data_IF_277749694210
#
_entry.id   IF_277749694210
#
_cell.length_a   1.000
_cell.length_b   1.000
_cell.length_c   1.000
_cell.angle_alpha   90.00
_cell.angle_beta   90.00
_cell.angle_gamma   90.00
#
_symmetry.space_group_name_H-M   'P 1'
#
loop_
_entity.id
_entity.type
_entity.pdbx_description
1 polymer ?
#
# COMPACT_ATOMS: atom_id res chain seq x y z
N UNK A 1 4.43 0.65 -16.64
CA UNK A 1 3.76 0.08 -18.11
C UNK A 1 4.72 -0.80 -19.43
N UNK A 2 5.62 -0.34 -19.49
CA UNK A 2 6.55 -0.61 -20.57
C UNK A 2 7.35 -1.94 -20.12
N UNK A 3 7.89 -2.20 -19.23
CA UNK A 3 8.55 -4.17 -18.89
C UNK A 3 7.35 -4.94 -18.38
N UNK A 4 6.07 -4.10 -18.23
CA UNK A 4 4.66 -4.98 -17.62
C UNK A 4 4.41 -5.57 -19.38
N UNK A 5 4.56 -4.58 -20.20
CA UNK A 5 4.20 -5.20 -21.84
C UNK A 5 4.82 -5.97 -22.52
N UNK A 6 6.71 -5.98 -21.79
CA UNK A 6 7.47 -7.08 -22.45
C UNK A 6 7.07 -8.68 -21.78
N UNK A 7 7.28 -8.75 -20.26
CA UNK A 7 7.55 -9.43 -19.22
C UNK A 7 6.47 -9.87 -18.75
N UNK A 8 5.25 -9.42 -18.38
CA UNK A 8 4.13 -9.45 -17.97
C UNK A 8 4.88 -10.27 -16.35
N UNK A 9 5.35 -9.86 -15.90
CA UNK A 9 5.58 -10.30 -14.51
C UNK A 9 5.24 -9.68 -13.46
N UNK A 10 4.28 -8.70 -13.45
CA UNK A 10 3.57 -7.70 -12.37
C UNK A 10 2.37 -8.18 -12.27
N UNK A 11 2.32 -8.71 -11.05
CA UNK A 11 1.00 -9.06 -10.60
C UNK A 11 -0.02 -8.52 -9.76
N UNK A 12 0.93 -7.16 -9.47
CA UNK A 12 -0.08 -5.95 -8.58
C UNK A 12 0.96 -4.78 -8.91
N UNK A 13 0.06 -3.63 -8.40
CA UNK A 13 0.81 -2.29 -8.42
C UNK A 13 0.37 -1.79 -6.35
N UNK A 14 1.34 -0.84 -5.96
CA UNK A 14 0.86 -0.51 -4.65
C UNK A 14 1.17 0.62 -4.50
N UNK A 15 1.07 2.00 -4.41
CA UNK A 15 1.43 3.13 -3.74
C UNK A 15 1.09 3.66 -2.74
N UNK A 16 2.63 3.54 -2.55
CA UNK A 16 2.54 4.56 -0.64
C UNK A 16 2.61 6.00 -0.95
N UNK A 17 2.36 6.26 0.44
CA UNK A 17 2.76 7.99 0.65
C UNK A 17 4.13 8.14 1.18
N UNK A 18 5.09 9.18 0.97
CA UNK A 18 5.48 9.27 2.07
C UNK A 18 5.41 9.22 3.29
N UNK A 19 6.47 8.76 4.25
CA UNK A 19 6.28 9.27 5.77
C UNK A 19 7.63 9.86 6.10
N UNK A 20 7.11 10.82 6.47
CA UNK A 20 8.72 11.54 7.29
C UNK A 20 9.21 11.06 7.73
N UNK A 21 10.52 11.25 7.98
CA UNK A 21 11.52 10.45 9.13
C UNK A 21 11.36 11.03 10.25
N UNK A 22 11.10 10.46 11.59
CA UNK A 22 10.85 11.70 13.04
C UNK A 22 12.28 12.06 12.89
N UNK A 23 13.99 11.13 12.69
CA UNK A 23 14.96 12.15 12.77
C UNK A 23 15.60 12.15 11.30
N UNK A 24 15.77 13.50 10.92
CA UNK A 24 16.47 14.02 9.91
C UNK A 24 17.92 14.42 9.59
N UNK A 25 18.81 13.93 8.97
CA UNK A 25 18.43 13.32 7.29
C UNK A 25 18.57 12.28 7.85
N UNK A 26 17.32 11.62 6.72
CA UNK A 26 16.99 9.69 6.72
C UNK A 26 18.21 9.20 6.23
N UNK A 27 19.01 8.07 6.98
CA UNK A 27 19.88 7.09 6.59
C UNK A 27 19.54 5.74 6.58
N UNK A 28 18.41 5.57 7.12
CA UNK A 28 18.06 3.79 7.29
C UNK A 28 18.60 3.41 8.49
N UNK A 29 18.25 2.04 8.30
CA UNK A 29 19.09 1.16 9.18
C UNK A 29 20.86 1.27 9.25
N UNK A 30 21.25 1.98 8.13
CA UNK A 30 22.55 2.05 7.64
C UNK A 30 23.31 3.63 8.14
N UNK A 31 22.30 4.53 8.76
CA UNK A 31 22.29 5.43 9.80
C UNK A 31 23.82 4.83 10.63
N UNK A 32 23.69 3.65 11.50
CA UNK A 32 24.94 3.11 12.59
C UNK A 32 25.98 2.59 11.58
N UNK A 33 26.31 2.88 10.70
CA UNK A 33 27.40 2.14 9.76
C UNK A 33 28.12 3.77 9.23
N UNK A 34 27.99 4.41 9.35
CA UNK A 34 28.60 5.59 9.50
C UNK A 34 28.54 6.35 8.29
N UNK A 35 26.98 5.75 6.95
CA UNK A 35 27.07 6.68 5.97
C UNK A 35 26.62 8.23 5.84
N UNK A 36 27.19 8.84 5.44
CA UNK A 36 26.80 10.12 5.09
C UNK A 36 26.08 10.46 3.61
N UNK A 37 25.33 11.40 3.46
CA UNK A 37 24.93 12.33 2.27
C UNK A 37 23.07 11.75 2.26
N UNK A 38 22.72 11.25 2.87
CA UNK A 38 21.36 11.44 3.46
C UNK A 38 20.94 12.96 2.76
N UNK A 39 19.40 12.33 2.65
CA UNK A 39 18.47 13.97 1.90
C UNK A 39 17.88 14.01 3.55
N UNK A 40 17.37 15.22 3.44
CA UNK A 40 16.68 16.09 4.60
C UNK A 40 15.21 15.64 3.92
N UNK A 41 14.19 14.77 4.00
CA UNK A 41 12.92 14.67 3.50
C UNK A 41 12.01 15.12 4.73
N UNK A 42 12.78 15.42 5.89
CA UNK A 42 11.34 16.08 7.21
C UNK A 42 10.66 17.04 6.71
N UNK A 43 11.22 18.03 6.19
CA UNK A 43 10.54 19.44 5.56
C UNK A 43 9.98 18.76 4.57
N UNK A 44 9.39 17.61 3.70
CA UNK A 44 8.41 17.31 2.68
C UNK A 44 7.21 17.44 3.15
N UNK A 45 6.14 18.22 3.10
CA UNK A 45 4.71 17.89 3.35
C UNK A 45 4.08 16.70 3.15
N UNK A 46 3.58 15.90 4.12
CA UNK A 46 3.31 14.63 4.35
C UNK A 46 1.59 14.81 3.20
N UNK A 47 1.86 13.61 2.68
CA UNK A 47 0.60 12.92 1.48
C UNK A 47 -0.85 12.74 2.54
N UNK A 48 -2.26 13.71 2.87
CA UNK A 48 -3.11 13.23 3.17
C UNK A 48 -3.86 11.84 2.23
N UNK A 49 -4.67 11.12 2.81
CA UNK A 49 -5.90 10.46 2.14
C UNK A 49 -6.69 10.87 0.73
N UNK A 50 -7.17 12.26 0.26
CA UNK A 50 -6.72 12.98 -0.65
C UNK A 50 -6.10 12.40 -1.72
N UNK A 51 -5.07 13.01 -1.45
CA UNK A 51 -3.78 12.50 -2.69
C UNK A 51 -3.17 11.35 -2.84
N UNK A 52 -3.53 10.60 -1.80
CA UNK A 52 -3.17 9.05 -2.12
C UNK A 52 -4.40 8.30 -2.92
N UNK A 53 -5.77 8.79 -2.79
CA UNK A 53 -6.67 7.98 -3.06
C UNK A 53 -6.82 8.61 -5.12
N UNK A 54 -6.50 9.85 -4.98
CA UNK A 54 -6.35 10.50 -6.26
C UNK A 54 -5.34 9.46 -7.58
N UNK A 55 -4.05 9.39 -6.25
CA UNK A 55 -2.94 8.68 -6.97
C UNK A 55 -3.54 7.21 -7.44
N UNK A 56 -3.99 6.37 -6.85
CA UNK A 56 -4.58 5.28 -6.53
C UNK A 56 -5.35 5.35 -7.82
N UNK A 57 -6.29 6.48 -8.52
CA UNK A 57 -7.46 6.37 -9.03
C UNK A 57 -5.91 6.17 -10.60
N UNK A 58 -5.45 7.67 -10.90
CA UNK A 58 -5.01 8.00 -11.41
C UNK A 58 -3.88 6.34 -12.13
N UNK A 59 -3.55 5.75 -10.91
CA UNK A 59 -2.56 4.53 -11.25
C UNK A 59 -3.20 3.64 -11.59
N UNK A 60 -5.04 3.16 -11.77
CA UNK A 60 -5.74 2.53 -12.19
C UNK A 60 -5.88 2.96 -13.65
N UNK A 61 -6.30 4.08 -13.87
CA UNK A 61 -6.76 4.26 -15.24
C UNK A 61 -5.30 4.51 -16.32
N UNK A 62 -3.70 4.43 -15.31
CA UNK A 62 -2.97 4.83 -16.21
C UNK A 62 -1.83 3.06 -16.51
N UNK A 63 -2.24 2.57 -15.29
CA UNK A 63 -1.43 1.06 -15.32
C UNK A 63 -2.05 -0.17 -15.89
N UNK A 64 -2.64 0.29 -17.24
CA UNK A 64 -3.76 -0.85 -17.86
C UNK A 64 -3.80 -1.99 -18.13
N UNK A 65 -2.64 -2.95 -17.71
CA UNK A 65 -1.63 -3.83 -18.09
C UNK A 65 -1.45 -4.42 -16.47
N UNK A 66 -1.41 -3.97 -15.62
CA UNK A 66 -1.57 -4.38 -14.64
C UNK A 66 -2.68 -4.87 -13.54
N UNK A 67 -3.44 -5.91 -13.25
CA UNK A 67 -4.24 -6.53 -13.47
C UNK A 67 -5.26 -5.49 -11.80
N UNK A 68 -4.10 -6.11 -10.66
CA UNK A 68 -4.49 -5.89 -9.66
C UNK A 68 -3.60 -4.59 -8.58
N UNK A 69 -4.57 -3.91 -7.81
CA UNK A 69 -3.99 -2.82 -7.19
C UNK A 69 -4.40 -2.76 -5.97
N UNK A 70 -3.23 -3.01 -5.17
CA UNK A 70 -3.19 -2.74 -3.31
C UNK A 70 -3.54 -1.96 -2.86
N UNK A 71 -4.61 -2.09 -2.28
CA UNK A 71 -5.13 -1.07 -0.98
C UNK A 71 -3.92 -0.88 0.32
N UNK A 72 -3.58 0.23 0.26
CA UNK A 72 -2.21 0.57 1.26
C UNK A 72 -2.95 0.77 2.93
N UNK A 73 -3.78 -0.12 3.36
CA UNK A 73 -4.32 0.36 4.43
C UNK A 73 -3.48 0.10 6.12
N UNK A 74 -2.79 -0.40 5.51
CA UNK A 74 -1.56 -0.96 6.68
C UNK A 74 -1.12 0.24 7.29
N UNK A 75 -0.72 1.44 5.86
CA UNK A 75 0.05 2.80 6.30
C UNK A 75 -1.31 3.97 6.09
N UNK A 76 -1.88 3.62 5.64
CA UNK A 76 -3.27 4.81 5.58
C UNK A 76 -5.01 4.41 6.41
N UNK A 77 -4.19 3.14 6.89
CA UNK A 77 -5.89 2.90 7.75
C UNK A 77 -7.17 1.99 7.43
N UNK A 78 -7.68 1.78 8.32
CA UNK A 78 -9.26 1.32 7.65
C UNK A 78 -9.67 1.78 6.85
N UNK A 79 -10.50 3.40 7.19
CA UNK A 79 -10.65 4.08 6.32
C UNK A 79 -10.93 4.46 5.05
N UNK A 80 -9.53 4.80 4.95
CA UNK A 80 -9.13 5.17 3.81
C UNK A 80 -8.58 3.75 2.86
N UNK A 81 -8.25 2.75 3.64
CA UNK A 81 -8.03 1.66 2.99
C UNK A 81 -9.61 0.97 2.34
N UNK A 82 -10.60 0.69 2.60
CA UNK A 82 -11.93 0.46 2.59
C UNK A 82 -11.88 1.62 1.50
N UNK A 83 -12.32 2.40 1.61
CA UNK A 83 -12.41 3.72 0.21
C UNK A 83 -11.47 3.48 -1.00
N UNK A 84 -10.12 3.18 -0.93
CA UNK A 84 -9.28 2.73 -2.00
C UNK A 84 -10.45 1.94 -2.96
N UNK A 85 -10.91 0.59 -2.61
CA UNK A 85 -11.82 -0.26 -3.09
C UNK A 85 -12.46 0.73 -4.25
N UNK A 86 -13.10 2.07 -3.56
CA UNK A 86 -13.82 2.57 -4.85
C UNK A 86 -13.01 3.56 -5.66
N UNK A 87 -11.42 3.28 -5.48
CA UNK A 87 -10.60 4.54 -6.57
C UNK A 87 -9.44 3.31 -6.85
N UNK A 88 -10.05 2.10 -7.07
CA UNK A 88 -9.55 1.32 -8.01
C UNK A 88 -8.74 0.60 -7.43
N UNK A 89 -8.36 0.05 -6.97
CA UNK A 89 -8.05 -0.95 -5.85
C UNK A 89 -9.26 -2.22 -5.94
N UNK A 90 -8.77 -3.61 -5.89
CA UNK A 90 -9.77 -4.76 -6.02
C UNK A 90 -8.54 -5.76 -5.03
N UNK A 91 -8.18 -5.25 -3.95
CA UNK A 91 -7.35 -6.03 -3.15
C UNK A 91 -6.53 -5.51 -2.12
N UNK A 92 -7.44 -5.69 -0.86
CA UNK A 92 -6.91 -5.40 0.39
C UNK A 92 -5.90 -5.94 1.16
N UNK A 93 -5.11 -6.88 0.56
CA UNK A 93 -3.63 -7.47 0.54
C UNK A 93 -3.76 -8.25 2.15
N UNK A 94 -2.45 -8.62 2.26
CA UNK A 94 -2.37 -9.98 3.40
C UNK A 94 -2.81 -9.57 4.61
N UNK A 95 -3.31 -10.45 5.45
CA UNK A 95 -3.18 -10.05 6.84
C UNK A 95 -1.56 -9.91 7.45
N UNK A 96 -1.73 -9.20 8.24
CA UNK A 96 -0.44 -8.99 8.98
C UNK A 96 0.00 -9.65 9.56
N UNK A 97 0.58 -10.72 9.77
CA UNK A 97 0.34 -12.10 10.61
C UNK A 97 1.59 -11.53 12.11
N UNK A 98 2.45 -10.97 11.22
CA UNK A 98 3.59 -10.21 12.57
C UNK A 98 4.64 -9.76 11.67
N UNK A 99 4.66 -8.38 11.27
CA UNK A 99 6.32 -7.77 11.05
C UNK A 99 6.91 -6.62 11.08
N UNK A 100 7.86 -6.54 11.84
CA UNK A 100 8.79 -5.38 12.40
C UNK A 100 9.48 -4.48 11.03
N UNK A 101 8.68 -4.57 10.09
CA UNK A 101 9.39 -3.71 9.01
C UNK A 101 8.86 -2.71 9.23
N UNK A 102 6.82 -2.39 9.24
CA UNK A 102 6.29 -1.45 9.10
C UNK A 102 6.74 -0.77 10.24
N UNK A 103 6.42 -1.65 11.59
CA UNK A 103 7.01 -1.08 13.12
C UNK A 103 7.56 0.19 12.86
N UNK A 104 8.93 0.34 12.05
CA UNK A 104 9.84 1.21 12.00
C UNK A 104 9.74 2.50 11.05
N UNK A 105 8.52 2.61 10.50
CA UNK A 105 7.83 3.48 9.73
C UNK A 105 6.87 4.18 10.26
N UNK A 106 6.59 3.97 11.70
CA UNK A 106 5.91 4.96 12.43
C UNK A 106 4.20 4.89 12.44
N UNK A 107 3.27 4.19 11.71
CA UNK A 107 2.54 4.10 11.98
C UNK A 107 2.02 2.60 11.01
N UNK A 108 1.32 1.46 11.84
CA UNK A 108 0.72 0.40 11.83
C UNK A 108 -0.61 0.30 12.00
N UNK A 109 -1.76 -0.24 11.08
CA UNK A 109 -2.61 -0.60 11.42
C UNK A 109 -3.00 -1.80 11.40
N UNK A 110 -3.88 -2.26 11.69
CA UNK A 110 -3.68 -3.61 12.31
C UNK A 110 -5.23 -4.33 11.91
N UNK A 111 -5.71 -4.90 10.94
CA UNK A 111 -7.35 -5.02 10.20
C UNK A 111 -7.19 -6.73 10.36
N UNK A 112 -7.90 -7.30 10.94
CA UNK A 112 -8.77 -8.57 11.36
C UNK A 112 -9.51 -9.10 10.12
N UNK A 113 -8.97 -10.20 9.99
CA UNK A 113 -9.78 -10.79 8.69
C UNK A 113 -11.30 -10.51 8.88
N UNK A 114 -11.88 -10.15 9.73
CA UNK A 114 -13.03 -10.30 9.88
C UNK A 114 -13.37 -8.67 9.62
N UNK A 115 -12.75 -7.81 9.80
CA UNK A 115 -12.53 -6.06 9.43
C UNK A 115 -12.04 -6.16 7.96
N UNK A 116 -11.30 -7.26 7.58
CA UNK A 116 -11.45 -6.81 6.16
C UNK A 116 -12.72 -7.62 4.94
N UNK A 117 -13.34 -8.54 5.60
CA UNK A 117 -14.36 -8.99 4.67
C UNK A 117 -15.34 -8.02 5.26
N UNK A 118 -15.74 -7.61 5.96
CA UNK A 118 -16.37 -6.09 6.12
C UNK A 118 -16.24 -5.01 5.80
N UNK A 119 -15.39 -4.93 5.74
CA UNK A 119 -14.86 -3.37 4.55
C UNK A 119 -15.44 -3.66 3.24
N UNK A 120 -15.16 -5.07 2.74
CA UNK A 120 -15.28 -4.98 1.36
C UNK A 120 -16.95 -5.44 1.07
N UNK A 121 -17.54 -5.90 2.10
CA UNK A 121 -19.03 -6.48 2.11
C UNK A 121 -19.75 -5.12 1.81
N UNK A 122 -19.95 -4.52 3.17
CA UNK A 122 -20.34 -3.14 3.56
C UNK A 122 -20.09 -2.25 2.35
N UNK A 123 -19.33 -1.95 1.46
CA UNK A 123 -19.14 -1.60 0.07
C UNK A 123 -20.22 -2.29 -1.30
N UNK A 124 -21.01 -3.63 -0.93
CA UNK A 124 -21.48 -4.28 -1.60
C UNK A 124 -20.47 -5.67 -2.53
N UNK A 125 -19.40 -5.68 -2.43
CA UNK A 125 -18.31 -6.60 -3.16
C UNK A 125 -18.41 -7.76 -2.33
N UNK A 126 -18.19 -9.20 -2.88
CA UNK A 126 -18.16 -10.14 -2.30
C UNK A 126 -16.38 -10.41 -2.27
N UNK A 127 -16.28 -10.71 -0.75
CA UNK A 127 -15.25 -10.72 -0.08
C UNK A 127 -13.85 -12.00 -0.61
N UNK A 128 -13.26 -11.69 -1.52
CA UNK A 128 -12.25 -13.34 -2.00
C UNK A 128 -11.01 -13.67 -1.07
N UNK A 129 -10.99 -14.86 -0.76
CA UNK A 129 -9.54 -14.70 -0.52
C UNK A 129 -8.47 -15.44 -1.34
N UNK A 130 -7.57 -15.58 -1.44
CA UNK A 130 -6.67 -15.85 -2.83
C UNK A 130 -5.13 -16.16 -2.17
N UNK A 131 -4.62 -16.59 -3.04
CA UNK A 131 -3.02 -16.87 -2.70
C UNK A 131 -2.15 -15.84 -3.18
N UNK A 132 -0.88 -16.12 -3.51
CA UNK A 132 0.18 -15.13 -3.80
C UNK A 132 0.10 -14.77 -5.37
N UNK A 133 -0.39 -15.84 -6.24
CA UNK A 133 -0.62 -16.53 -7.43
C UNK A 133 -1.89 -15.53 -7.91
N UNK A 134 -2.90 -14.65 -7.20
CA UNK A 134 -4.29 -14.18 -7.14
C UNK A 134 -5.20 -15.32 -7.42
N UNK A 135 -5.09 -17.02 -7.00
CA UNK A 135 -6.22 -17.34 -7.63
C UNK A 135 -6.55 -17.65 -6.53
N UNK A 136 -7.83 -18.02 -6.47
CA UNK A 136 -9.07 -18.00 -5.74
C UNK A 136 -8.95 -19.08 -4.99
N UNK A 137 -9.21 -18.79 -3.31
CA UNK A 137 -8.66 -20.16 -2.37
C UNK A 137 -10.04 -20.29 -2.30
N UNK A 138 -11.32 -21.54 -2.39
CA UNK A 138 -12.34 -21.72 -1.68
C UNK A 138 -12.10 -22.45 0.09
#
# INVERSE_FOLDING_TARGET
RTQQDESGGFTAFICWTHQAPFEAPWYGADASEGRKGGVDMSQVPEAGAFEYLKTQAVARLYLDNIPNIQSSWVTQGEKVGQMALLFGANDMGSLMIEENVVAQAGTVFHLTLDTIKRCISDLGYEPRQRNVFYELVD
#
